data_IF_245291434901
#
_entry.id   IF_245291434901
#
_cell.length_a   1.000
_cell.length_b   1.000
_cell.length_c   1.000
_cell.angle_alpha   90.00
_cell.angle_beta   90.00
_cell.angle_gamma   90.00
#
_symmetry.space_group_name_H-M   'P 1'
#
loop_
_entity.id
_entity.type
_entity.pdbx_description
1 polymer ?
#
# COMPACT_ATOMS: atom_id res chain seq x y z
N UNK A 1 -20.02 -23.48 3.29
CA UNK A 1 -19.40 -22.49 4.85
C UNK A 1 -18.79 -21.13 4.24
N UNK A 2 -19.21 -20.06 4.12
CA UNK A 2 -18.65 -18.84 4.00
C UNK A 2 -17.53 -18.38 5.80
N UNK A 3 -16.49 -17.47 4.78
CA UNK A 3 -15.83 -17.06 5.50
C UNK A 3 -15.85 -15.68 5.56
N UNK A 4 -15.92 -14.65 6.39
CA UNK A 4 -16.21 -13.17 6.39
C UNK A 4 -15.22 -12.32 7.23
N UNK A 5 -14.26 -11.97 7.12
CA UNK A 5 -13.44 -10.98 7.41
C UNK A 5 -14.05 -9.27 7.82
N UNK A 6 -14.07 -8.77 8.87
CA UNK A 6 -14.45 -7.83 9.04
C UNK A 6 -13.56 -7.00 10.38
N UNK A 7 -13.35 -5.22 9.27
CA UNK A 7 -12.84 -4.46 10.72
C UNK A 7 -13.84 -2.92 10.73
N UNK A 8 -13.85 -2.67 12.12
CA UNK A 8 -14.32 -1.70 12.43
C UNK A 8 -13.45 -0.51 12.29
N UNK A 9 -14.48 -0.08 11.05
CA UNK A 9 -13.67 0.89 10.51
C UNK A 9 -13.16 2.55 11.20
N UNK A 10 -13.94 2.54 12.21
CA UNK A 10 -13.66 3.78 12.56
C UNK A 10 -12.84 4.50 13.90
N UNK A 11 -12.60 2.66 14.56
CA UNK A 11 -11.27 2.61 15.25
C UNK A 11 -9.99 2.59 14.97
N UNK A 12 -10.17 2.06 13.66
CA UNK A 12 -8.84 1.46 12.86
C UNK A 12 -8.46 2.76 11.86
N UNK A 13 -9.44 3.73 11.06
CA UNK A 13 -8.99 4.77 10.71
C UNK A 13 -8.31 5.43 11.72
N UNK A 14 -8.61 6.06 13.33
CA UNK A 14 -8.35 6.41 14.36
C UNK A 14 -6.71 5.76 14.46
N UNK A 15 -6.67 4.71 14.68
CA UNK A 15 -5.54 4.03 14.93
C UNK A 15 -4.05 4.28 13.65
N UNK A 16 -4.80 4.54 12.43
CA UNK A 16 -4.20 4.87 11.00
C UNK A 16 -3.33 6.36 11.27
N UNK A 17 -4.32 7.24 11.76
CA UNK A 17 -4.33 8.57 11.78
C UNK A 17 -2.89 9.10 12.97
N UNK A 18 -3.05 8.31 13.83
CA UNK A 18 -2.13 8.58 15.40
C UNK A 18 -1.03 8.02 14.80
N UNK A 19 -0.68 6.83 14.50
CA UNK A 19 0.54 6.38 14.00
C UNK A 19 1.16 7.20 12.82
N UNK A 20 0.17 8.22 12.12
CA UNK A 20 1.00 8.57 10.96
C UNK A 20 1.68 9.91 11.71
N UNK A 21 0.91 10.14 12.50
CA UNK A 21 1.45 11.49 13.84
C UNK A 21 2.22 11.28 14.22
N UNK A 22 2.81 10.28 14.40
CA UNK A 22 4.22 9.70 15.37
C UNK A 22 4.93 8.88 14.75
N UNK A 23 4.64 9.46 13.27
CA UNK A 23 6.01 8.60 12.50
C UNK A 23 6.14 9.16 10.73
N UNK A 24 7.29 10.32 11.81
CA UNK A 24 7.67 11.32 10.80
C UNK A 24 8.56 10.44 9.25
N UNK A 25 8.18 10.60 8.41
CA UNK A 25 8.64 9.90 7.11
C UNK A 25 8.19 8.84 6.83
N UNK A 26 6.99 8.34 7.40
CA UNK A 26 6.07 7.04 7.20
C UNK A 26 5.91 6.97 5.89
N UNK A 27 6.18 5.35 5.60
CA UNK A 27 6.18 5.08 4.14
C UNK A 27 5.04 4.11 4.10
N UNK A 28 3.58 4.42 3.62
CA UNK A 28 2.79 3.05 3.57
C UNK A 28 3.13 2.20 3.14
N UNK A 29 2.93 1.11 3.50
CA UNK A 29 3.29 -0.35 3.32
C UNK A 29 2.05 -1.08 2.28
N UNK A 30 1.35 -1.07 1.33
CA UNK A 30 0.41 -2.31 0.88
C UNK A 30 0.75 -3.47 -0.39
N UNK A 31 1.37 -4.62 0.60
CA UNK A 31 1.71 -5.52 -0.09
C UNK A 31 0.55 -6.82 0.18
N UNK A 32 0.72 -7.89 -0.34
CA UNK A 32 -0.10 -9.06 -0.19
C UNK A 32 -1.44 -8.96 -0.44
N UNK A 33 -2.13 -8.08 -1.47
CA UNK A 33 -3.12 -8.01 -1.53
C UNK A 33 -3.20 -6.98 -0.73
N UNK A 34 -3.41 -5.85 0.10
CA UNK A 34 -3.09 -5.10 1.00
C UNK A 34 -3.48 -5.51 2.33
N UNK A 35 -2.67 -6.64 2.41
CA UNK A 35 -2.43 -7.67 3.96
C UNK A 35 -3.91 -7.97 4.19
N UNK A 36 -4.52 -8.80 3.20
CA UNK A 36 -5.44 -9.40 3.07
C UNK A 36 -7.30 -8.73 3.25
N UNK A 37 -6.64 -7.31 3.10
CA UNK A 37 -8.11 -6.37 3.55
C UNK A 37 -8.30 -5.65 2.07
N UNK A 38 -7.29 -5.91 1.16
CA UNK A 38 -7.48 -5.98 -0.64
C UNK A 38 -6.78 -4.45 -0.72
N UNK A 39 -5.96 -4.70 -1.83
CA UNK A 39 -5.39 -3.40 -2.24
C UNK A 39 -6.26 -2.33 -3.00
N UNK A 40 -7.36 -2.96 -3.08
CA UNK A 40 -8.11 -1.93 -3.99
C UNK A 40 -8.91 -0.93 -2.75
N UNK A 41 -8.98 -1.60 -1.57
CA UNK A 41 -9.16 -0.97 -0.55
C UNK A 41 -8.36 -0.07 0.35
N UNK A 42 -7.29 -0.51 0.42
CA UNK A 42 -6.05 -0.10 1.44
C UNK A 42 -5.02 1.31 -0.05
N UNK A 43 -5.31 1.57 -1.00
CA UNK A 43 -4.52 2.06 -1.97
C UNK A 43 -5.11 3.33 -1.63
N UNK A 44 -6.36 3.85 -1.86
CA UNK A 44 -6.98 5.26 -1.47
C UNK A 44 -6.44 5.58 0.01
N UNK A 45 -6.31 5.17 1.26
CA UNK A 45 -5.89 4.89 2.54
C UNK A 45 -4.87 5.49 2.49
N UNK A 46 -3.78 4.84 1.60
CA UNK A 46 -2.26 4.92 2.05
C UNK A 46 -2.06 6.57 1.06
N UNK A 47 -2.48 6.26 0.00
CA UNK A 47 -2.36 7.91 -0.91
C UNK A 47 -3.08 9.08 -0.24
N UNK A 48 -3.72 8.88 0.55
CA UNK A 48 -4.05 10.26 1.97
C UNK A 48 -2.81 10.87 2.59
N UNK A 49 -1.79 9.37 2.99
CA UNK A 49 -0.91 9.73 3.62
C UNK A 49 0.68 9.96 3.31
N UNK A 50 0.88 9.78 2.11
CA UNK A 50 2.36 9.76 1.35
C UNK A 50 1.71 9.38 -0.42
N UNK A 51 2.77 10.73 -1.03
CA UNK A 51 2.70 10.43 -2.42
C UNK A 51 4.24 9.50 -2.52
N UNK A 52 4.32 8.47 -1.80
CA UNK A 52 4.77 7.12 -2.44
C UNK A 52 4.26 5.81 -1.43
N UNK A 53 4.48 5.01 -1.82
CA UNK A 53 3.31 3.86 -1.53
C UNK A 53 4.22 2.70 -1.56
N UNK A 54 4.70 1.96 -0.54
CA UNK A 54 5.33 0.38 -1.04
C UNK A 54 4.32 -0.85 -0.86
N UNK A 55 5.30 -1.49 -2.27
CA UNK A 55 4.29 -2.90 -2.40
C UNK A 55 5.37 -4.61 -2.45
N UNK A 56 4.86 -5.32 -2.32
CA UNK A 56 6.01 -6.01 -2.20
C UNK A 56 6.29 -6.79 -3.55
N UNK A 57 5.64 -6.69 -4.45
CA UNK A 57 6.01 -7.49 -5.73
C UNK A 57 6.07 -6.42 -6.65
N UNK A 58 6.31 -6.70 -8.01
CA UNK A 58 6.09 -6.42 -9.47
C UNK A 58 4.70 -6.10 -9.93
N UNK A 59 4.05 -7.60 -9.50
CA UNK A 59 3.22 -7.95 -10.04
C UNK A 59 1.88 -7.01 -9.28
N UNK A 60 2.19 -6.32 -8.22
CA UNK A 60 1.19 -5.47 -7.26
C UNK A 60 0.69 -3.94 -7.80
N UNK A 61 1.94 -3.60 -8.83
CA UNK A 61 1.86 -2.41 -9.96
C UNK A 61 0.90 -2.25 -10.27
N UNK A 62 -0.21 -2.87 -10.88
CA UNK A 62 -1.15 -2.76 -11.75
C UNK A 62 -2.61 -1.61 -10.76
N UNK A 63 -2.16 -2.37 -9.57
CA UNK A 63 -3.53 -1.66 -8.61
C UNK A 63 -2.55 -0.08 -7.69
N UNK A 64 -1.80 0.08 -8.50
CA UNK A 64 -0.90 1.22 -7.52
C UNK A 64 -1.27 2.57 -8.47
N UNK A 65 -2.45 3.70 -7.76
CA UNK A 65 -2.86 4.48 -8.50
C UNK A 65 -1.98 5.90 -9.10
N UNK A 66 -1.96 6.13 -10.65
CA UNK A 66 -0.82 6.87 -11.66
C UNK A 66 -0.22 8.11 -10.78
N UNK A 67 -1.09 8.62 -9.55
CA UNK A 67 -0.40 9.86 -8.76
C UNK A 67 0.63 9.95 -7.94
N UNK A 68 0.47 8.63 -7.31
CA UNK A 68 1.50 8.11 -6.03
C UNK A 68 2.79 7.00 -7.35
N UNK A 69 3.70 7.45 -6.31
CA UNK A 69 5.33 7.30 -6.75
C UNK A 69 4.96 5.25 -5.98
N UNK A 70 5.54 4.03 -6.78
CA UNK A 70 5.39 2.95 -6.00
C UNK A 70 7.30 2.61 -5.58
N UNK A 71 6.90 2.06 -4.39
CA UNK A 71 8.31 1.25 -3.53
C UNK A 71 8.33 -0.15 -3.71
N UNK A 72 8.52 -0.77 -4.92
CA UNK A 72 8.73 -2.39 -5.06
C UNK A 72 9.81 -2.72 -3.76
N UNK A 73 9.72 -3.58 -2.96
CA UNK A 73 10.69 -3.89 -1.93
C UNK A 73 10.93 -5.50 -2.12
N UNK A 74 10.78 -5.98 -3.59
CA UNK A 74 11.21 -7.57 -3.36
C UNK A 74 11.81 -7.34 -4.95
N UNK A 75 13.27 -7.63 -5.18
CA UNK A 75 13.76 -7.73 -6.42
C UNK A 75 13.17 -8.39 -7.63
N UNK A 76 13.16 -7.89 -8.92
CA UNK A 76 12.83 -8.32 -9.89
C UNK A 76 13.85 -8.92 -11.29
N UNK A 77 13.48 -9.74 -11.79
CA UNK A 77 14.36 -10.16 -12.74
C UNK A 77 14.42 -9.09 -14.02
N UNK A 78 13.03 -8.86 -13.94
CA UNK A 78 12.49 -7.87 -15.20
C UNK A 78 12.46 -6.66 -14.45
N UNK A 79 12.64 -5.63 -15.69
CA UNK A 79 11.76 -4.69 -15.74
C UNK A 79 10.39 -4.10 -15.53
N UNK A 80 10.27 -3.41 -14.46
CA UNK A 80 8.98 -3.27 -13.99
C UNK A 80 7.98 -2.55 -15.02
N UNK A 81 6.74 -2.82 -15.68
CA UNK A 81 5.74 -1.77 -16.49
C UNK A 81 5.70 -0.42 -16.20
N UNK A 82 6.25 -0.03 -15.20
CA UNK A 82 6.22 1.34 -14.41
C UNK A 82 7.65 2.16 -14.11
N UNK A 83 7.63 2.94 -14.92
CA UNK A 83 9.20 3.43 -15.01
C UNK A 83 9.43 4.22 -14.02
N UNK A 84 8.62 4.80 -13.23
CA UNK A 84 8.50 5.84 -12.24
C UNK A 84 8.64 4.79 -11.08
N UNK A 85 8.60 3.29 -10.70
CA UNK A 85 8.60 2.61 -9.62
C UNK A 85 9.96 3.05 -9.15
N UNK A 86 10.64 2.71 -7.54
CA UNK A 86 11.65 2.74 -6.82
C UNK A 86 11.56 0.96 -6.77
N UNK A 87 13.11 0.71 -7.25
CA UNK A 87 13.20 -0.27 -6.93
C UNK A 87 14.27 -0.12 -5.94
N UNK A 88 14.12 -1.66 -4.79
CA UNK A 88 15.09 -1.84 -3.90
C UNK A 88 16.24 -3.12 -3.90
#
# INVERSE_FOLDING_TARGET
MTLRLSVYRAPWRAHIAEVATQTPGLLPVVKGNGYGLGQATLMPIAAELSGTIAIGSVHELAGVPGDVTPLVLTPALLAPGRQDAIMT
#
